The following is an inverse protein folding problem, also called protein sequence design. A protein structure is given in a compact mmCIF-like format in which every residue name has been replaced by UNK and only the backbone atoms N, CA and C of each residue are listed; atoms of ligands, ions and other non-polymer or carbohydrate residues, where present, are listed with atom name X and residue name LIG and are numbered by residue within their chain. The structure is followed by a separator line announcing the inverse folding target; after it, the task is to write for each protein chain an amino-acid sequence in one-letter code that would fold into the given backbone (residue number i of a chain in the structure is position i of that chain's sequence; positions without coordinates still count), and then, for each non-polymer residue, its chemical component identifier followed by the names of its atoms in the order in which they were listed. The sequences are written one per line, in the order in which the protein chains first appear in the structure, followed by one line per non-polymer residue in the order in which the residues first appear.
data_IF_141287677887
#
_entry.id   IF_141287677887
#
_cell.length_a   1.000
_cell.length_b   1.000
_cell.length_c   1.000
_cell.angle_alpha   90.00
_cell.angle_beta   90.00
_cell.angle_gamma   90.00
#
_symmetry.space_group_name_H-M   'P 1'
#
loop_
_entity.id
_entity.type
_entity.pdbx_description
1 polymer ?
#
# COMPACT_ATOMS: atom_id res chain seq x y z
N UNK A 1 45.33 22.40 -0.89
CA UNK A 1 43.75 22.54 -0.14
C UNK A 1 43.42 21.45 -1.53
N UNK A 2 43.48 20.51 -0.61
CA UNK A 2 43.06 18.62 -1.05
C UNK A 2 41.15 18.38 -1.27
N UNK A 3 40.76 18.83 -2.44
CA UNK A 3 39.66 18.31 -2.43
C UNK A 3 39.39 17.53 -2.84
N UNK A 4 38.62 16.56 -1.74
CA UNK A 4 38.44 15.76 -1.36
C UNK A 4 38.71 14.16 -0.77
N UNK A 5 38.32 13.59 0.08
CA UNK A 5 38.97 12.50 1.07
C UNK A 5 37.89 11.74 1.72
N UNK A 6 37.96 10.55 1.91
CA UNK A 6 37.34 9.13 1.50
C UNK A 6 36.21 8.93 3.03
N UNK A 7 35.12 7.78 2.69
CA UNK A 7 34.18 7.22 3.64
C UNK A 7 34.82 6.43 4.98
N UNK A 8 35.52 6.80 5.04
CA UNK A 8 36.57 7.15 6.01
C UNK A 8 38.15 6.27 5.53
N UNK A 9 38.93 6.48 3.88
CA UNK A 9 40.07 5.80 3.59
C UNK A 9 39.82 4.01 3.90
N UNK A 10 38.70 3.91 3.13
CA UNK A 10 38.18 2.40 3.16
C UNK A 10 39.32 1.28 3.13
N UNK A 11 39.31 0.01 4.13
CA UNK A 11 40.44 -0.72 3.95
C UNK A 11 41.49 -0.29 5.69
N UNK A 12 41.24 0.85 5.94
CA UNK A 12 42.52 1.26 7.43
C UNK A 12 41.64 0.51 8.37
N UNK A 13 42.12 -0.21 9.25
CA UNK A 13 41.89 -0.99 10.26
C UNK A 13 41.77 0.21 11.71
N UNK A 14 42.31 1.46 11.97
CA UNK A 14 42.80 2.44 12.64
C UNK A 14 41.48 3.03 12.99
N UNK A 15 41.23 3.58 11.29
CA UNK A 15 39.79 4.19 11.12
C UNK A 15 38.34 3.69 11.52
N UNK A 16 37.99 3.20 12.30
CA UNK A 16 36.70 2.15 12.51
C UNK A 16 35.49 3.53 11.92
N UNK A 17 34.19 3.18 11.61
CA UNK A 17 33.11 3.91 11.04
C UNK A 17 32.50 4.40 13.17
N UNK A 18 32.25 5.41 12.68
CA UNK A 18 31.85 6.32 13.80
C UNK A 18 30.39 6.39 13.62
N UNK A 19 29.45 6.45 14.76
CA UNK A 19 28.06 6.80 14.18
C UNK A 19 27.69 7.81 13.56
N UNK A 20 28.55 9.03 13.06
CA UNK A 20 28.53 10.16 12.34
C UNK A 20 28.12 9.55 10.86
N UNK A 21 29.19 8.29 10.65
CA UNK A 21 29.38 7.76 9.73
C UNK A 21 27.95 6.79 9.25
N UNK A 22 28.01 6.50 10.28
CA UNK A 22 26.53 6.00 9.90
C UNK A 22 25.10 6.59 10.06
N UNK A 23 24.98 7.57 10.26
CA UNK A 23 23.78 8.72 10.33
C UNK A 23 23.88 9.24 8.87
N UNK A 24 25.06 9.78 8.15
CA UNK A 24 25.28 10.52 7.10
C UNK A 24 24.87 9.20 5.94
N UNK A 25 25.05 8.12 6.12
CA UNK A 25 24.92 7.05 5.24
C UNK A 25 23.07 7.18 4.72
N UNK A 26 22.37 7.40 6.05
CA UNK A 26 20.99 6.63 6.44
C UNK A 26 20.17 7.81 5.17
N UNK A 27 21.19 9.25 5.66
CA UNK A 27 20.42 10.61 5.62
C UNK A 27 20.70 10.61 4.10
N UNK A 28 21.41 10.03 3.82
CA UNK A 28 22.15 10.49 1.66
C UNK A 28 22.06 8.89 1.60
N UNK A 29 20.76 8.41 2.04
CA UNK A 29 20.75 6.73 1.40
C UNK A 29 19.73 7.36 -0.13
N UNK A 30 20.35 6.08 -0.66
CA UNK A 30 20.02 5.92 -2.45
C UNK A 30 19.34 5.02 -2.33
N UNK A 31 17.82 5.11 -3.43
CA UNK A 31 16.82 3.81 -3.61
C UNK A 31 17.76 2.57 -3.81
N UNK A 32 18.83 3.06 -4.51
CA UNK A 32 19.55 1.13 -4.63
C UNK A 32 20.33 0.91 -3.76
N UNK A 33 20.45 1.75 -2.16
CA UNK A 33 20.95 0.62 -1.42
C UNK A 33 20.47 -0.17 -0.47
N UNK A 34 20.64 -0.83 -0.01
CA UNK A 34 19.82 -2.23 1.06
C UNK A 34 19.12 -1.30 1.78
N UNK A 35 19.81 -0.44 2.81
CA UNK A 35 19.33 0.37 3.60
C UNK A 35 17.93 1.01 3.78
N UNK A 36 18.44 1.82 2.26
CA UNK A 36 17.12 2.28 1.72
C UNK A 36 15.76 1.71 1.91
N UNK A 37 16.18 0.50 1.13
CA UNK A 37 14.62 -0.53 1.26
C UNK A 37 14.40 -0.52 2.18
N UNK A 38 15.35 -1.18 3.15
CA UNK A 38 14.72 -1.80 4.44
C UNK A 38 13.69 -0.71 5.31
N UNK A 39 14.28 0.62 5.04
CA UNK A 39 13.58 1.67 5.91
C UNK A 39 12.42 2.14 5.05
N UNK A 40 12.49 2.28 3.54
CA UNK A 40 10.94 2.15 2.95
C UNK A 40 11.04 1.28 2.10
N UNK A 41 10.37 0.20 2.46
CA UNK A 41 9.77 -0.90 2.33
C UNK A 41 9.17 -0.44 0.49
N UNK A 42 8.39 0.80 0.77
CA UNK A 42 7.37 1.07 -0.41
C UNK A 42 8.19 1.73 -1.58
N UNK A 43 9.44 1.63 -1.80
CA UNK A 43 10.90 1.97 -2.45
C UNK A 43 10.32 2.06 -4.38
N UNK A 44 9.80 0.90 -4.41
CA UNK A 44 9.78 0.39 -5.60
C UNK A 44 8.62 1.29 -6.37
N UNK A 45 7.94 1.29 -5.12
CA UNK A 45 6.39 2.15 -5.86
C UNK A 45 6.66 3.87 -5.65
N UNK A 46 7.61 4.40 -6.84
CA UNK A 46 7.47 5.73 -7.06
C UNK A 46 6.08 6.55 -7.48
N UNK A 47 5.85 7.32 -7.54
CA UNK A 47 5.02 8.45 -7.98
C UNK A 47 4.45 8.18 -9.39
N UNK A 48 5.28 7.77 -10.44
CA UNK A 48 5.37 7.08 -11.44
C UNK A 48 5.13 5.89 -12.01
N UNK A 49 5.46 4.87 -11.02
CA UNK A 49 5.04 3.78 -11.39
C UNK A 49 3.36 3.27 -10.28
N UNK A 50 3.34 4.46 -9.72
CA UNK A 50 1.65 4.43 -9.20
C UNK A 50 0.93 4.86 -10.11
N UNK A 51 0.98 6.18 -10.98
CA UNK A 51 0.34 6.35 -12.17
C UNK A 51 0.45 5.35 -13.27
N UNK A 52 1.35 4.90 -13.72
CA UNK A 52 1.36 3.90 -14.74
C UNK A 52 0.73 2.71 -14.02
N UNK A 53 0.96 2.39 -12.93
CA UNK A 53 0.11 0.90 -12.42
C UNK A 53 -1.83 1.17 -13.23
N UNK A 54 -2.22 2.51 -12.29
CA UNK A 54 -3.43 3.18 -12.68
C UNK A 54 -3.96 3.40 -13.89
N UNK A 55 -3.25 3.73 -14.67
CA UNK A 55 -3.62 3.24 -16.11
C UNK A 55 -3.69 2.21 -16.68
N UNK A 56 -2.92 1.43 -16.80
CA UNK A 56 -2.59 0.24 -16.87
C UNK A 56 -4.20 -1.04 -15.99
N UNK A 57 -4.43 -0.42 -14.70
CA UNK A 57 -5.64 -0.83 -14.52
C UNK A 57 -6.67 -0.55 -15.31
N UNK A 58 -7.15 0.89 -15.11
CA UNK A 58 -8.07 1.48 -15.76
C UNK A 58 -8.24 0.63 -17.29
N UNK A 59 -6.95 0.83 -17.82
CA UNK A 59 -7.48 0.55 -19.72
C UNK A 59 -7.70 -1.33 -19.59
N UNK A 60 -7.21 -1.91 -18.89
CA UNK A 60 -7.72 -3.71 -18.86
C UNK A 60 -9.03 -3.45 -18.22
N UNK A 61 -9.53 -2.82 -17.49
CA UNK A 61 -10.68 -2.92 -16.91
C UNK A 61 -11.95 -2.29 -18.23
N UNK A 62 -11.51 -1.37 -19.12
CA UNK A 62 -12.26 -0.81 -20.02
C UNK A 62 -12.55 -1.96 -20.94
N UNK A 63 -10.95 -2.51 -21.11
CA UNK A 63 -11.59 -3.48 -22.25
C UNK A 63 -12.25 -4.68 -21.83
N UNK A 64 -12.19 -5.02 -20.94
CA UNK A 64 -13.16 -6.07 -20.33
C UNK A 64 -14.61 -5.69 -20.03
N UNK A 65 -14.94 -4.32 -20.14
CA UNK A 65 -16.27 -3.49 -20.65
C UNK A 65 -16.31 -3.86 -21.77
N UNK A 66 -15.60 -3.11 -22.74
CA UNK A 66 -16.18 -3.67 -24.39
C UNK A 66 -15.69 -4.78 -24.63
N UNK A 67 -15.56 -5.90 -23.71
CA UNK A 67 -15.52 -7.28 -24.29
C UNK A 67 -16.80 -8.06 -23.34
N UNK A 68 -18.10 -6.80 -23.12
CA UNK A 68 -18.59 -7.29 -22.88
C UNK A 68 -19.10 -7.80 -21.46
N UNK A 69 -18.10 -7.57 -20.66
CA UNK A 69 -18.16 -8.07 -19.05
C UNK A 69 -18.29 -9.57 -19.04
N UNK A 70 -17.61 -10.59 -20.03
CA UNK A 70 -17.34 -12.00 -20.24
C UNK A 70 -16.20 -12.28 -19.44
N UNK A 71 -15.90 -13.24 -18.16
CA UNK A 71 -15.06 -13.95 -17.58
C UNK A 71 -14.91 -13.14 -16.34
N UNK A 72 -13.48 -13.51 -15.74
CA UNK A 72 -13.81 -12.59 -14.25
C UNK A 72 -12.94 -11.07 -14.52
N UNK A 73 -13.58 -10.70 -13.74
CA UNK A 73 -13.46 -9.13 -13.58
C UNK A 73 -11.72 -8.86 -13.39
N UNK A 74 -11.22 -8.08 -13.74
CA UNK A 74 -9.90 -7.70 -13.82
C UNK A 74 -9.34 -7.26 -12.24
N UNK A 75 -8.84 -7.82 -11.87
CA UNK A 75 -7.80 -7.38 -10.23
C UNK A 75 -6.89 -6.43 -11.04
N UNK A 76 -7.04 -5.26 -9.71
CA UNK A 76 -6.02 -3.66 -10.06
C UNK A 76 -4.36 -4.45 -9.75
N UNK A 77 -3.47 -4.33 -9.87
CA UNK A 77 -2.04 -4.55 -9.87
C UNK A 77 -1.77 -4.14 -8.47
N UNK A 78 -1.09 -5.13 -7.38
CA UNK A 78 -1.45 -5.19 -6.13
C UNK A 78 -0.27 -3.91 -5.67
N UNK A 79 -0.56 -2.95 -5.27
CA UNK A 79 0.57 -1.88 -4.71
C UNK A 79 0.49 -1.77 -3.19
N UNK A 80 1.42 -0.97 -2.64
CA UNK A 80 1.61 -0.77 -1.25
C UNK A 80 0.56 0.40 -1.04
N UNK A 81 0.03 0.34 0.62
CA UNK A 81 -0.73 1.23 1.36
C UNK A 81 -2.21 0.41 0.77
N UNK A 82 -1.93 -0.08 -0.39
CA UNK A 82 -3.90 -0.79 -0.69
C UNK A 82 -3.87 -2.50 0.35
N UNK A 83 -4.02 -2.16 0.82
CA UNK A 83 -4.24 -3.52 1.77
C UNK A 83 -5.38 -3.81 1.31
N UNK A 84 -5.68 -5.31 0.95
CA UNK A 84 -7.18 -5.61 0.15
C UNK A 84 -7.96 -5.24 1.71
N UNK A 85 -8.95 -4.52 1.41
CA UNK A 85 -9.93 -4.04 1.90
C UNK A 85 -10.65 -5.57 2.50
N UNK A 86 -10.69 -6.49 3.29
CA UNK A 86 -11.62 -7.17 3.48
C UNK A 86 -12.74 -5.93 3.82
N UNK A 87 -13.62 -5.86 2.75
CA UNK A 87 -15.44 -5.41 3.02
C UNK A 87 -15.76 -6.98 3.18
N UNK A 88 -16.33 -6.62 5.00
CA UNK A 88 -16.71 -7.60 4.98
C UNK A 88 -18.44 -7.63 5.07
N UNK A 89 -18.59 -8.39 3.79
CA UNK A 89 -20.13 -8.13 3.29
C UNK A 89 -20.66 -9.10 4.38
N UNK A 90 -21.52 -8.49 5.16
CA UNK A 90 -22.93 -9.28 5.83
C UNK A 90 -23.32 -9.66 4.93
N UNK A 91 -23.54 -10.60 4.74
CA UNK A 91 -25.01 -11.45 3.77
C UNK A 91 -25.87 -11.54 4.71
N UNK A 92 -26.90 -10.91 4.73
CA UNK A 92 -28.63 -11.15 5.20
C UNK A 92 -28.92 -12.01 4.72
N UNK A 93 -29.21 -13.37 5.68
CA UNK A 93 -29.76 -14.48 4.87
C UNK A 93 -31.48 -14.55 5.31
N UNK A 94 -32.30 -13.46 5.90
CA UNK A 94 -33.34 -13.43 6.28
C UNK A 94 -33.68 -11.39 5.90
N UNK A 95 -34.20 -11.03 4.78
CA UNK A 95 -34.75 -9.73 4.92
C UNK A 95 -36.19 -10.05 5.25
N UNK A 96 -36.36 -8.95 6.43
CA UNK A 96 -37.85 -8.57 7.08
C UNK A 96 -38.33 -7.69 6.14
N UNK A 97 -39.68 -7.55 5.86
CA UNK A 97 -40.31 -6.73 5.96
C UNK A 97 -40.63 -5.03 6.62
N UNK A 98 -40.47 -4.01 5.83
CA UNK A 98 -41.00 -2.93 7.30
C UNK A 98 -41.94 -3.21 8.13
N UNK A 99 -42.52 -4.27 7.92
CA UNK A 99 -43.61 -4.62 8.65
C UNK A 99 -43.49 -5.21 9.74
N UNK A 100 -42.69 -5.99 9.76
CA UNK A 100 -42.54 -7.01 10.39
C UNK A 100 -41.37 -6.55 11.27
N UNK A 101 -40.68 -5.21 10.88
CA UNK A 101 -39.83 -4.85 11.77
C UNK A 101 -40.50 -3.84 12.48
N UNK A 102 -41.56 -3.50 12.44
CA UNK A 102 -42.67 -2.09 13.00
C UNK A 102 -43.20 -3.38 14.02
N UNK A 103 -43.72 -4.16 13.90
CA UNK A 103 -44.08 -5.46 14.79
C UNK A 103 -43.12 -5.34 15.60
N UNK A 104 -41.99 -5.96 15.59
CA UNK A 104 -40.84 -6.50 16.39
C UNK A 104 -40.44 -5.27 17.11
N UNK A 105 -40.48 -4.32 16.81
CA UNK A 105 -40.34 -2.52 17.76
C UNK A 105 -41.27 -2.42 18.58
N UNK A 106 -42.75 -2.81 18.45
CA UNK A 106 -43.61 -2.61 19.05
C UNK A 106 -43.40 -3.51 20.65
N UNK A 107 -43.23 -4.39 19.95
CA UNK A 107 -43.20 -5.68 21.32
C UNK A 107 -41.80 -5.14 21.91
N UNK A 108 -40.98 -4.26 21.70
CA UNK A 108 -39.47 -3.98 22.52
C UNK A 108 -40.02 -2.57 23.56
N UNK A 109 -40.87 -1.70 22.71
CA UNK A 109 -40.85 -0.37 23.47
C UNK A 109 -42.41 -1.11 24.63
N UNK A 110 -41.26 -1.44 25.68
CA UNK A 110 -41.84 -1.50 27.39
C UNK A 110 -42.84 0.36 27.13
N UNK A 111 -44.19 0.08 27.53
CA UNK A 111 -45.06 1.30 27.64
C UNK A 111 -44.32 1.41 29.16
N UNK A 112 -43.97 2.49 29.73
CA UNK A 112 -43.85 2.78 31.00
C UNK A 112 -44.94 3.70 31.64
#
# INVERSE_FOLDING_TARGET
MTIGYRVRDLDDFESGLTVGDMLDFVEHAHEGMAIYRILNPDWPWSLTNLLLAEMLDAQVLWRWVDGGKKGPKPKPIPRPGVTETHTKSYTVSETSTVDEIDEWLKGRVKTG
#
